data_IF_672968129911
#
_entry.id   IF_672968129911
#
_cell.length_a   1.000
_cell.length_b   1.000
_cell.length_c   1.000
_cell.angle_alpha   90.00
_cell.angle_beta   90.00
_cell.angle_gamma   90.00
#
_symmetry.space_group_name_H-M   'P 1'
#
loop_
_entity.id
_entity.type
_entity.pdbx_description
1 polymer ?
#
# COMPACT_ATOMS: atom_id res chain seq x y z
N UNK A 1 -11.52 70.85 23.29
CA UNK A 1 -12.36 69.98 22.97
C UNK A 1 -11.61 68.73 22.09
N UNK A 2 -10.56 68.13 21.81
CA UNK A 2 -10.34 67.37 21.13
C UNK A 2 -11.15 66.02 20.56
N UNK A 3 -11.82 66.26 19.41
CA UNK A 3 -12.37 65.08 19.00
C UNK A 3 -11.65 64.07 17.95
N UNK A 4 -11.18 62.97 17.84
CA UNK A 4 -10.73 62.17 17.25
C UNK A 4 -11.07 61.58 16.29
N UNK A 5 -10.16 61.39 15.56
CA UNK A 5 -10.52 60.49 13.89
C UNK A 5 -11.16 59.23 13.74
N UNK A 6 -11.60 58.54 13.64
CA UNK A 6 -12.71 57.25 13.47
C UNK A 6 -11.05 56.21 12.62
N UNK A 7 -10.58 55.64 12.98
CA UNK A 7 -9.63 54.53 12.30
C UNK A 7 -10.39 53.45 12.23
N UNK A 8 -10.84 53.29 10.54
CA UNK A 8 -11.17 51.89 9.91
C UNK A 8 -9.79 50.43 10.45
N UNK A 9 -10.45 49.89 11.06
CA UNK A 9 -9.77 48.45 11.36
C UNK A 9 -10.16 47.34 10.41
N UNK A 10 -9.41 47.76 9.16
CA UNK A 10 -9.49 46.53 8.56
C UNK A 10 -9.25 45.19 9.17
N UNK A 11 -10.02 44.25 9.25
CA UNK A 11 -9.50 42.88 9.93
C UNK A 11 -8.69 42.05 9.22
N UNK A 12 -8.01 41.63 9.37
CA UNK A 12 -7.05 40.78 8.39
C UNK A 12 -7.79 39.24 8.57
N UNK A 13 -8.69 39.06 7.67
CA UNK A 13 -9.08 37.83 7.64
C UNK A 13 -8.12 36.93 7.08
N UNK A 14 -7.41 35.75 7.94
CA UNK A 14 -6.27 35.03 7.47
C UNK A 14 -7.05 33.72 6.70
N UNK A 15 -7.34 33.78 5.82
CA UNK A 15 -7.48 32.83 4.69
C UNK A 15 -6.52 31.51 5.23
N UNK A 16 -7.07 31.01 6.03
CA UNK A 16 -6.92 29.49 6.08
C UNK A 16 -6.11 28.55 4.51
N UNK A 17 -5.27 28.44 3.78
CA UNK A 17 -5.24 27.96 2.67
C UNK A 17 -6.02 26.34 2.77
N UNK A 18 -6.89 26.22 2.65
CA UNK A 18 -7.17 24.91 1.84
C UNK A 18 -6.08 23.84 1.57
N UNK A 19 -5.55 23.34 2.11
CA UNK A 19 -5.23 22.01 1.73
C UNK A 19 -5.96 21.66 0.61
N UNK A 20 -5.30 21.70 -0.55
CA UNK A 20 -6.27 20.60 -1.52
C UNK A 20 -5.64 19.33 -1.48
N UNK A 21 -6.40 18.20 -1.60
CA UNK A 21 -5.93 16.96 -1.55
C UNK A 21 -6.61 15.90 -2.77
N UNK A 22 -5.62 15.25 -3.64
CA UNK A 22 -6.70 14.68 -4.39
C UNK A 22 -6.83 12.88 -3.88
N UNK A 23 -7.97 12.54 -4.15
CA UNK A 23 -8.42 11.33 -4.14
C UNK A 23 -8.62 10.55 -5.07
N UNK A 24 -8.33 9.42 -5.25
CA UNK A 24 -8.47 8.31 -6.20
C UNK A 24 -8.99 6.92 -5.64
N UNK A 25 -9.70 6.45 -5.85
CA UNK A 25 -9.95 4.93 -6.09
C UNK A 25 -9.26 4.37 -7.21
N UNK A 26 -8.26 3.22 -6.65
CA UNK A 26 -7.23 2.35 -7.41
C UNK A 26 -7.73 1.06 -7.21
N UNK A 27 -8.72 0.59 -6.47
CA UNK A 27 -9.11 -0.77 -6.57
C UNK A 27 -10.41 -0.37 -5.77
N UNK A 28 -11.86 -1.04 -5.99
CA UNK A 28 -13.21 -1.27 -4.99
C UNK A 28 -13.78 -2.60 -5.81
N UNK A 29 -14.48 -3.51 -4.66
CA UNK A 29 -15.13 -4.12 -4.47
C UNK A 29 -16.01 -4.59 -5.81
N UNK A 30 -16.91 -3.83 -6.23
CA UNK A 30 -17.97 -3.90 -6.87
C UNK A 30 -17.03 -3.72 -8.76
N UNK A 31 -15.66 -3.46 -8.66
CA UNK A 31 -14.98 -2.96 -9.92
C UNK A 31 -13.99 -3.86 -9.91
N UNK A 32 -14.14 -4.57 -11.48
CA UNK A 32 -12.81 -5.44 -11.60
C UNK A 32 -11.24 -4.85 -11.79
N UNK A 33 -10.51 -5.15 -10.77
CA UNK A 33 -8.92 -4.50 -10.62
C UNK A 33 -8.52 -3.80 -12.38
N UNK A 34 -7.87 -2.83 -12.66
CA UNK A 34 -7.72 -2.10 -14.01
C UNK A 34 -6.19 -1.83 -13.48
N UNK A 35 -5.65 -2.01 -15.07
CA UNK A 35 -4.25 -1.50 -14.72
C UNK A 35 -4.21 0.55 -14.84
N UNK A 36 -3.63 0.71 -14.25
CA UNK A 36 -3.82 2.84 -14.29
C UNK A 36 -2.46 3.36 -13.25
N UNK A 37 -1.93 4.37 -13.75
CA UNK A 37 -1.11 5.16 -13.62
C UNK A 37 -1.40 6.58 -12.97
N UNK A 38 -1.33 7.25 -11.87
CA UNK A 38 -1.08 8.63 -11.94
C UNK A 38 0.52 9.04 -11.72
N UNK A 39 0.20 10.23 -12.55
CA UNK A 39 1.70 11.01 -12.29
C UNK A 39 1.71 12.41 -11.86
N UNK A 40 2.29 13.39 -11.45
CA UNK A 40 2.88 14.52 -10.63
C UNK A 40 2.25 15.33 -11.77
N UNK A 41 2.59 15.47 -12.93
CA UNK A 41 2.67 16.41 -13.87
C UNK A 41 0.79 16.44 -14.15
N UNK A 42 -0.11 15.26 -14.22
CA UNK A 42 -1.82 15.19 -14.87
C UNK A 42 -2.46 16.07 -13.82
N UNK A 43 -1.45 16.27 -12.31
CA UNK A 43 -2.11 16.71 -11.18
C UNK A 43 -1.81 18.32 -11.20
N UNK A 44 -0.97 18.40 -11.94
CA UNK A 44 -0.43 20.12 -11.96
C UNK A 44 0.58 20.43 -10.90
N UNK A 45 1.13 19.30 -10.32
CA UNK A 45 2.01 19.47 -9.32
C UNK A 45 3.29 19.84 -9.60
N UNK A 46 3.78 20.93 -9.49
CA UNK A 46 5.23 21.59 -9.57
C UNK A 46 6.14 21.03 -8.68
N UNK A 47 7.28 20.22 -9.07
CA UNK A 47 8.44 19.64 -8.22
C UNK A 47 9.58 19.29 -8.69
N UNK A 48 10.46 19.14 -8.07
CA UNK A 48 11.64 18.63 -8.84
C UNK A 48 12.48 17.64 -8.84
N UNK A 49 11.07 16.68 -8.26
CA UNK A 49 10.81 14.92 -8.24
C UNK A 49 9.35 14.92 -8.52
N UNK A 50 9.65 14.79 -9.58
CA UNK A 50 7.76 13.89 -9.92
C UNK A 50 8.14 12.76 -9.06
N UNK A 51 6.69 12.66 -8.85
CA UNK A 51 6.29 11.09 -8.93
C UNK A 51 5.41 10.09 -9.64
N UNK A 52 4.65 8.89 -9.10
CA UNK A 52 4.25 8.25 -10.18
C UNK A 52 3.38 7.04 -8.94
N UNK A 53 2.64 6.85 -9.25
CA UNK A 53 1.40 5.73 -8.52
C UNK A 53 1.09 4.70 -9.59
N UNK A 54 1.49 3.48 -9.99
CA UNK A 54 1.29 2.34 -11.01
C UNK A 54 0.41 1.23 -10.13
N UNK A 55 -0.55 1.27 -10.57
CA UNK A 55 -1.64 0.02 -9.85
C UNK A 55 -1.29 -1.02 -11.43
N UNK A 56 -0.85 -2.26 -10.89
CA UNK A 56 -0.75 -3.17 -12.38
C UNK A 56 -1.64 -4.74 -11.43
N UNK A 57 -1.88 -5.47 -12.84
CA UNK A 57 -2.08 -6.31 -12.53
C UNK A 57 -1.21 -7.97 -12.78
N UNK A 58 -0.70 -8.82 -12.37
CA UNK A 58 0.12 -9.51 -12.11
C UNK A 58 -0.43 -10.88 -13.24
N UNK A 59 0.59 -11.40 -14.21
CA UNK A 59 0.14 -12.61 -14.82
C UNK A 59 1.10 -13.63 -14.99
N UNK A 60 0.71 -14.69 -15.09
CA UNK A 60 1.39 -15.92 -14.90
C UNK A 60 1.98 -17.11 -13.81
N UNK A 61 1.64 -17.97 -13.68
CA UNK A 61 2.24 -19.39 -12.19
C UNK A 61 0.79 -19.08 -11.46
N UNK A 62 1.73 -18.86 -9.85
CA UNK A 62 0.65 -18.88 -8.82
C UNK A 62 0.39 -17.40 -8.92
N UNK A 63 1.24 -15.93 -9.49
CA UNK A 63 0.79 -14.83 -9.22
C UNK A 63 -0.38 -14.03 -10.19
N UNK A 64 -1.33 -14.99 -11.20
CA UNK A 64 -2.36 -14.53 -11.81
C UNK A 64 -3.13 -14.10 -10.98
N UNK A 65 -3.65 -12.72 -11.90
CA UNK A 65 -4.61 -12.05 -10.86
C UNK A 65 -4.36 -11.00 -9.85
N UNK A 66 -2.79 -11.20 -9.45
CA UNK A 66 -2.46 -10.43 -8.42
C UNK A 66 -2.21 -8.95 -8.77
N UNK A 67 -3.18 -8.14 -7.76
CA UNK A 67 -2.95 -6.69 -8.03
C UNK A 67 -1.67 -5.71 -6.90
N UNK A 68 -0.82 -5.52 -7.42
CA UNK A 68 0.07 -4.32 -7.00
C UNK A 68 0.32 -2.94 -7.50
N UNK A 69 0.66 -2.09 -6.30
CA UNK A 69 0.56 -0.93 -6.69
C UNK A 69 2.19 -0.44 -6.18
N UNK A 70 2.92 0.17 -7.39
CA UNK A 70 4.08 0.42 -7.10
C UNK A 70 4.03 2.11 -7.18
N UNK A 71 4.57 2.74 -6.08
CA UNK A 71 4.66 4.04 -5.59
C UNK A 71 5.88 4.78 -6.21
N UNK A 72 6.43 5.61 -6.66
CA UNK A 72 7.66 6.11 -6.98
C UNK A 72 7.80 7.57 -6.88
N UNK A 73 8.34 8.13 -5.38
CA UNK A 73 8.29 9.77 -5.34
C UNK A 73 9.89 10.50 -6.13
N UNK A 74 10.56 9.94 -6.70
CA UNK A 74 11.98 9.97 -6.99
C UNK A 74 12.73 10.10 -6.03
N UNK A 75 12.23 9.59 -5.12
CA UNK A 75 13.82 9.13 -3.93
C UNK A 75 13.37 7.98 -3.50
N UNK A 76 12.18 7.95 -3.06
CA UNK A 76 11.58 6.38 -2.62
C UNK A 76 10.98 5.58 -3.69
N UNK A 77 11.24 4.31 -3.86
CA UNK A 77 10.16 3.06 -4.57
C UNK A 77 9.77 2.18 -3.68
N UNK A 78 8.42 2.55 -3.24
CA UNK A 78 7.39 1.43 -2.26
C UNK A 78 6.68 0.25 -3.41
N UNK A 79 6.78 -0.93 -3.37
CA UNK A 79 5.48 -2.06 -3.96
C UNK A 79 5.05 -2.76 -2.77
N UNK A 80 3.34 -2.33 -3.06
CA UNK A 80 2.54 -2.68 -1.75
C UNK A 80 0.99 -3.76 -2.59
N UNK A 81 1.01 -4.84 -2.21
CA UNK A 81 -0.09 -5.70 -2.76
C UNK A 81 -1.38 -5.82 -2.23
N UNK A 82 -2.34 -5.23 -2.50
CA UNK A 82 -3.55 -5.43 -2.18
C UNK A 82 -4.20 -6.67 -2.17
N UNK A 83 -4.06 -7.69 -3.16
CA UNK A 83 -4.46 -8.85 -3.16
C UNK A 83 -4.05 -9.71 -1.79
N UNK A 84 -2.90 -9.51 -1.18
CA UNK A 84 -2.57 -9.87 -0.26
C UNK A 84 -2.28 -8.76 1.03
N UNK A 85 -3.48 -8.15 1.23
CA UNK A 85 -3.45 -7.65 2.59
C UNK A 85 -3.26 -6.43 2.96
N UNK A 86 -2.38 -5.66 1.19
CA UNK A 86 -1.70 -4.57 1.30
C UNK A 86 -0.70 -4.56 2.15
N UNK A 87 0.14 -5.71 2.09
CA UNK A 87 1.51 -6.15 2.37
C UNK A 87 2.56 -5.20 2.01
N UNK A 88 3.70 -4.83 2.03
CA UNK A 88 4.47 -4.32 1.44
C UNK A 88 5.89 -5.62 0.79
N UNK A 89 5.90 -5.18 -0.09
CA UNK A 89 6.87 -6.21 -1.19
C UNK A 89 7.97 -6.11 -0.67
N UNK A 90 8.58 -4.94 -1.32
CA UNK A 90 9.64 -4.47 -1.34
C UNK A 90 9.78 -2.67 -0.79
N UNK A 91 10.70 -2.29 -1.18
CA UNK A 91 11.35 -0.78 -1.14
C UNK A 91 12.82 -0.67 -1.06
N UNK A 92 12.77 0.43 -1.45
CA UNK A 92 14.01 1.18 -2.08
C UNK A 92 14.65 2.74 -2.03
N UNK A 93 15.76 2.91 -1.20
CA UNK A 93 15.76 4.47 -1.56
C UNK A 93 17.75 4.88 -1.87
N UNK A 94 16.95 5.41 -3.22
CA UNK A 94 18.50 5.57 -4.20
C UNK A 94 18.42 3.89 -4.36
N UNK A 95 20.25 3.59 -3.74
CA UNK A 95 20.57 2.43 -4.00
C UNK A 95 20.19 1.08 -3.38
N UNK A 96 19.38 1.66 -2.16
CA UNK A 96 19.53 0.70 -0.62
C UNK A 96 18.45 -0.07 -1.39
N UNK A 97 18.37 -1.19 -1.26
CA UNK A 97 17.30 -2.11 -1.61
C UNK A 97 16.76 -2.20 0.13
N UNK A 98 15.11 -2.04 0.34
CA UNK A 98 15.06 -2.95 2.09
C UNK A 98 14.04 -4.42 1.43
N UNK A 99 14.31 -5.02 1.67
CA UNK A 99 14.27 -6.51 1.49
C UNK A 99 14.81 -7.71 1.35
N UNK A 100 14.34 -8.80 1.25
CA UNK A 100 15.32 -10.25 1.16
C UNK A 100 14.85 -10.71 0.03
N UNK A 101 15.40 -11.81 -0.56
CA UNK A 101 15.52 -12.96 -1.20
C UNK A 101 15.35 -13.96 -1.02
N UNK A 102 13.29 -14.48 -1.02
CA UNK A 102 12.84 -15.69 -0.83
C UNK A 102 12.95 -16.71 -1.92
N UNK A 103 12.92 -17.89 -1.53
CA UNK A 103 12.93 -18.91 -2.53
C UNK A 103 11.51 -18.92 -3.17
N UNK A 104 10.66 -18.47 -2.61
CA UNK A 104 9.31 -17.66 -2.94
C UNK A 104 9.23 -17.07 -4.47
N UNK A 105 9.44 -16.72 -5.65
CA UNK A 105 9.61 -15.84 -6.77
C UNK A 105 8.43 -15.43 -7.70
N UNK A 106 6.91 -15.71 -7.31
CA UNK A 106 5.79 -15.38 -7.23
C UNK A 106 5.41 -14.91 -6.31
N UNK A 107 4.75 -13.60 -7.04
CA UNK A 107 3.75 -12.93 -5.77
C UNK A 107 2.58 -13.90 -5.79
N UNK A 108 2.60 -14.44 -4.53
CA UNK A 108 1.45 -15.83 -4.71
C UNK A 108 0.06 -15.03 -4.59
N UNK A 109 -0.88 -15.52 -5.49
CA UNK A 109 -2.19 -15.19 -5.30
C UNK A 109 -2.51 -16.22 -3.95
N UNK A 110 -3.85 -15.78 -3.16
CA UNK A 110 -4.29 -16.26 -1.92
C UNK A 110 -5.01 -17.58 -2.62
N UNK A 111 -5.52 -17.34 -3.96
CA UNK A 111 -6.53 -18.29 -4.20
C UNK A 111 -5.67 -19.32 -4.70
N UNK A 112 -4.64 -19.70 -4.15
CA UNK A 112 -3.77 -20.59 -4.69
C UNK A 112 -3.01 -21.35 -3.51
N UNK A 113 -3.15 -20.64 -2.54
CA UNK A 113 -2.71 -21.05 -1.02
C UNK A 113 -3.45 -21.85 0.00
N UNK A 114 -2.89 -22.86 0.18
CA UNK A 114 -3.74 -24.10 1.05
C UNK A 114 -3.03 -23.69 2.54
N UNK A 115 -3.95 -22.74 3.41
CA UNK A 115 -3.27 -22.18 4.39
C UNK A 115 -2.72 -23.36 5.78
N UNK A 116 -3.86 -24.28 5.85
CA UNK A 116 -3.86 -25.61 6.50
C UNK A 116 -2.74 -26.72 6.09
N UNK A 117 -1.97 -26.47 4.92
CA UNK A 117 -1.07 -27.49 4.06
C UNK A 117 0.17 -27.36 5.51
N UNK A 118 0.93 -28.50 5.45
CA UNK A 118 2.08 -28.64 5.95
C UNK A 118 1.80 -28.53 7.53
N UNK A 119 0.31 -28.91 8.07
CA UNK A 119 0.19 -28.59 9.55
C UNK A 119 0.29 -27.34 9.63
N UNK A 120 -0.98 -26.38 8.81
CA UNK A 120 -1.05 -25.00 9.17
C UNK A 120 0.16 -23.85 8.56
N UNK A 121 1.19 -24.42 8.37
CA UNK A 121 2.16 -23.73 7.65
C UNK A 121 2.14 -23.17 6.10
N UNK A 122 0.35 -23.49 5.45
CA UNK A 122 0.47 -23.63 3.95
C UNK A 122 1.22 -21.69 3.81
N UNK A 123 1.06 -21.08 4.21
CA UNK A 123 1.78 -19.62 4.52
C UNK A 123 2.63 -19.51 3.95
N UNK A 124 4.13 -20.27 4.09
CA UNK A 124 5.24 -20.33 3.94
C UNK A 124 5.41 -20.52 2.20
N UNK A 125 4.54 -20.93 1.50
CA UNK A 125 4.73 -20.73 0.04
C UNK A 125 4.59 -19.88 -0.54
N UNK A 126 3.81 -18.64 -0.14
CA UNK A 126 3.62 -17.53 -0.33
C UNK A 126 4.86 -16.03 0.14
N UNK A 127 4.99 -16.33 1.67
CA UNK A 127 6.44 -15.42 2.03
C UNK A 127 6.99 -14.92 1.35
N UNK A 128 7.32 -13.81 0.49
CA UNK A 128 8.88 -13.07 0.32
C UNK A 128 8.56 -11.61 0.24
N UNK A 129 7.81 -10.90 1.20
CA UNK A 129 7.65 -9.72 1.78
C UNK A 129 8.32 -8.88 2.43
N UNK A 130 8.54 -7.66 2.04
CA UNK A 130 9.34 -6.75 3.37
C UNK A 130 8.55 -6.75 4.62
N UNK A 131 7.53 -6.39 4.70
CA UNK A 131 6.69 -6.39 5.93
C UNK A 131 5.20 -6.96 5.34
N UNK A 132 4.94 -7.68 6.15
CA UNK A 132 3.50 -8.04 6.10
C UNK A 132 2.92 -8.23 7.84
N UNK A 133 1.43 -8.10 7.40
CA UNK A 133 0.75 -7.84 8.47
C UNK A 133 0.33 -9.03 9.42
N UNK A 134 0.92 -10.26 9.72
CA UNK A 134 0.52 -11.24 10.83
C UNK A 134 -0.36 -10.69 11.51
N UNK A 135 -2.07 -11.14 11.53
CA UNK A 135 -2.67 -10.85 12.10
C UNK A 135 -3.77 -10.62 11.52
N UNK A 136 -5.29 -9.79 12.23
CA UNK A 136 -5.27 -9.80 13.62
C UNK A 136 -6.15 -10.83 14.20
N UNK A 137 -6.99 -11.92 13.55
CA UNK A 137 -7.87 -12.90 14.51
C UNK A 137 -7.11 -13.22 15.13
N UNK A 138 -5.84 -13.88 14.92
CA UNK A 138 -4.72 -15.07 15.20
C UNK A 138 -3.54 -14.23 15.00
N UNK A 139 -2.54 -14.46 16.16
CA UNK A 139 -0.84 -14.44 15.49
C UNK A 139 -0.04 -15.27 15.79
N UNK A 140 0.72 -15.94 15.17
CA UNK A 140 2.29 -16.68 15.81
C UNK A 140 2.11 -18.19 14.89
N UNK A 141 2.80 -18.58 15.46
CA UNK A 141 3.48 -20.42 14.95
C UNK A 141 1.48 -21.36 14.94
N UNK A 142 1.74 -22.30 14.24
CA UNK A 142 0.37 -22.52 13.72
C UNK A 142 0.22 -23.32 15.36
N UNK A 143 -1.20 -23.83 15.51
CA UNK A 143 -1.13 -24.47 16.68
C UNK A 143 -3.02 -25.23 16.90
N UNK A 144 -3.25 -25.82 17.78
CA UNK A 144 -4.59 -26.69 17.99
C UNK A 144 -4.87 -25.65 19.27
N UNK A 145 -6.12 -24.66 18.87
CA UNK A 145 -6.56 -24.63 19.80
C UNK A 145 -8.32 -24.88 19.86
N UNK A 146 -8.60 -25.02 21.02
CA UNK A 146 -10.08 -25.52 20.74
C UNK A 146 -10.87 -26.90 19.88
N UNK A 147 -9.75 -27.60 19.38
CA UNK A 147 -9.60 -28.31 18.49
C UNK A 147 -9.99 -27.82 16.79
N UNK A 148 -9.32 -26.86 16.79
CA UNK A 148 -9.28 -25.81 15.29
C UNK A 148 -7.75 -25.47 15.16
N UNK A 149 -7.53 -25.63 13.95
CA UNK A 149 -6.20 -25.50 13.51
C UNK A 149 -6.14 -24.30 13.15
N UNK A 150 -5.62 -23.28 13.97
CA UNK A 150 -5.01 -21.62 13.78
C UNK A 150 -3.62 -22.07 12.92
N UNK A 151 -3.58 -21.31 11.69
CA UNK A 151 -2.71 -21.25 10.54
C UNK A 151 -1.85 -20.20 11.52
N UNK A 152 -0.65 -20.61 10.47
CA UNK A 152 0.72 -19.72 10.81
C UNK A 152 0.09 -17.80 10.30
N UNK A 153 0.57 -16.84 11.43
CA UNK A 153 0.06 -15.87 11.08
C UNK A 153 -0.85 -15.33 10.82
N UNK A 154 -2.27 -15.87 10.78
CA UNK A 154 -3.50 -15.70 10.36
C UNK A 154 -3.29 -16.52 8.84
#
# INVERSE_FOLDING_TARGET
MKSLPLLVGLGALTAASSVFAWDYVLLDTDKAAQNQQIISQQLGVKTDKPFTVTMRTLHGGRQEGVSIIDIDNGTMKISVVPTRGMNVLQASVGDVRMGWDSPVKDVVNPAFIELNGRGGLGWLEGFNELVTRCGYEWVGHPGMDNGELLTLHG
#
